data_IF_888418122200
#
_entry.id   IF_888418122200
#
_cell.length_a   1.000
_cell.length_b   1.000
_cell.length_c   1.000
_cell.angle_alpha   90.00
_cell.angle_beta   90.00
_cell.angle_gamma   90.00
#
_symmetry.space_group_name_H-M   'P 1'
#
loop_
_entity.id
_entity.type
_entity.pdbx_description
1 polymer ?
#
# COMPACT_ATOMS: atom_id res chain seq x y z
N UNK A 1 -33.35 -71.91 -12.13
CA UNK A 1 -31.87 -71.62 -12.59
C UNK A 1 -32.14 -70.05 -13.04
N UNK A 2 -31.67 -69.76 -11.79
CA UNK A 2 -31.38 -68.04 -12.22
C UNK A 2 -31.93 -67.38 -13.54
N UNK A 3 -32.14 -65.81 -12.57
CA UNK A 3 -31.58 -64.54 -12.68
C UNK A 3 -32.45 -63.39 -12.44
N UNK A 4 -31.63 -62.44 -11.51
CA UNK A 4 -32.21 -61.34 -11.82
C UNK A 4 -32.91 -60.45 -12.29
N UNK A 5 -33.26 -58.95 -11.06
CA UNK A 5 -32.77 -57.75 -11.13
C UNK A 5 -33.85 -56.50 -11.29
N UNK A 6 -34.30 -55.94 -10.73
CA UNK A 6 -34.29 -54.06 -11.26
C UNK A 6 -34.95 -53.64 -10.18
N UNK A 7 -34.20 -53.24 -8.89
CA UNK A 7 -34.58 -51.91 -8.23
C UNK A 7 -34.04 -50.70 -8.74
N UNK A 8 -35.40 -50.30 -9.56
CA UNK A 8 -35.58 -48.40 -9.51
C UNK A 8 -34.61 -47.84 -8.54
N UNK A 9 -33.45 -47.14 -9.02
CA UNK A 9 -32.84 -46.07 -8.17
C UNK A 9 -33.73 -44.79 -8.46
N UNK A 10 -34.27 -44.14 -7.79
CA UNK A 10 -34.64 -42.81 -8.09
C UNK A 10 -32.94 -41.68 -8.30
N UNK A 11 -32.62 -41.42 -9.77
CA UNK A 11 -31.86 -40.74 -10.14
C UNK A 11 -31.89 -38.61 -9.30
N UNK A 12 -31.65 -38.63 -8.20
CA UNK A 12 -31.12 -37.51 -7.57
C UNK A 12 -30.83 -36.36 -8.57
N UNK A 13 -31.56 -35.28 -8.70
CA UNK A 13 -31.22 -34.43 -9.74
C UNK A 13 -30.18 -33.78 -8.94
N UNK A 14 -28.66 -33.39 -9.72
CA UNK A 14 -27.40 -32.61 -9.12
C UNK A 14 -28.24 -31.23 -8.76
N UNK A 15 -27.86 -30.47 -7.47
CA UNK A 15 -27.76 -29.45 -6.78
C UNK A 15 -27.22 -28.68 -7.51
N UNK A 16 -27.76 -27.83 -8.60
CA UNK A 16 -26.96 -26.64 -9.12
C UNK A 16 -25.93 -26.03 -8.13
N UNK A 17 -24.95 -25.85 -8.04
CA UNK A 17 -23.61 -25.17 -7.39
C UNK A 17 -23.93 -23.44 -7.81
N UNK A 18 -24.74 -23.27 -7.00
CA UNK A 18 -24.90 -21.67 -6.87
C UNK A 18 -23.11 -20.90 -7.45
N UNK A 19 -22.90 -20.95 -8.69
CA UNK A 19 -22.35 -19.75 -9.10
C UNK A 19 -21.65 -18.94 -8.08
N UNK A 20 -20.68 -18.36 -7.36
CA UNK A 20 -20.61 -17.54 -6.36
C UNK A 20 -20.19 -15.95 -7.55
N UNK A 21 -21.71 -15.64 -7.46
CA UNK A 21 -20.99 -14.03 -8.16
C UNK A 21 -20.24 -13.46 -7.25
N UNK A 22 -19.41 -12.86 -8.11
CA UNK A 22 -18.56 -11.61 -7.10
C UNK A 22 -19.40 -10.90 -6.76
N UNK A 23 -19.14 -10.06 -5.10
CA UNK A 23 -19.74 -9.16 -4.43
C UNK A 23 -19.29 -8.06 -5.33
N UNK A 24 -20.82 -7.58 -5.72
CA UNK A 24 -20.69 -6.36 -6.55
C UNK A 24 -20.19 -5.31 -5.74
N UNK A 25 -18.46 -4.54 -6.19
CA UNK A 25 -17.96 -3.73 -5.00
C UNK A 25 -19.24 -2.58 -4.97
N UNK A 26 -19.25 -2.14 -3.37
CA UNK A 26 -19.63 -0.50 -3.53
C UNK A 26 -19.22 0.07 -4.50
N UNK A 27 -20.14 0.81 -5.23
CA UNK A 27 -19.74 2.13 -6.16
C UNK A 27 -18.99 2.97 -5.66
N UNK A 28 -18.92 3.68 -4.66
CA UNK A 28 -17.96 4.21 -3.73
C UNK A 28 -16.28 3.97 -3.70
N UNK A 29 -16.38 2.57 -3.68
CA UNK A 29 -14.99 1.93 -3.78
C UNK A 29 -14.21 1.86 -5.38
N UNK A 30 -15.41 1.73 -6.15
CA UNK A 30 -14.91 1.80 -7.55
C UNK A 30 -14.64 3.11 -7.85
N UNK A 31 -15.25 3.69 -7.57
CA UNK A 31 -15.22 5.39 -7.81
C UNK A 31 -14.06 5.62 -7.42
N UNK A 32 -13.56 5.58 -6.16
CA UNK A 32 -12.36 6.13 -5.24
C UNK A 32 -11.13 5.48 -5.76
N UNK A 33 -10.99 3.98 -6.27
CA UNK A 33 -9.87 3.41 -7.18
C UNK A 33 -9.81 3.73 -8.36
N UNK A 34 -11.08 4.25 -8.88
CA UNK A 34 -10.59 4.87 -10.47
C UNK A 34 -10.26 6.40 -10.01
N UNK A 35 -10.87 7.18 -9.27
CA UNK A 35 -9.82 8.81 -8.73
C UNK A 35 -8.34 8.20 -8.41
N UNK A 36 -8.39 7.46 -7.42
CA UNK A 36 -6.92 7.06 -7.35
C UNK A 36 -6.35 6.44 -8.42
N UNK A 37 -6.27 5.68 -9.23
CA UNK A 37 -5.38 5.30 -10.39
C UNK A 37 -5.26 6.63 -11.21
N UNK A 38 -6.23 7.24 -11.60
CA UNK A 38 -6.55 8.53 -12.83
C UNK A 38 -5.36 9.39 -12.21
N UNK A 39 -5.40 10.01 -10.62
CA UNK A 39 -5.07 10.79 -10.59
C UNK A 39 -3.33 10.76 -9.73
N UNK A 40 -3.01 9.62 -9.53
CA UNK A 40 -1.82 9.05 -9.14
C UNK A 40 -0.79 8.79 -10.21
N UNK A 41 -1.54 8.20 -11.12
CA UNK A 41 -0.50 7.36 -12.13
C UNK A 41 -0.76 7.86 -13.29
N UNK A 42 -2.16 7.42 -13.80
CA UNK A 42 -2.65 7.45 -15.10
C UNK A 42 -3.13 8.81 -16.01
N UNK A 43 -2.86 10.19 -15.00
CA UNK A 43 -2.91 11.24 -15.72
C UNK A 43 -2.59 11.72 -16.89
N UNK A 44 -1.38 11.29 -17.35
CA UNK A 44 -0.84 11.21 -18.63
C UNK A 44 -1.36 10.24 -19.84
N UNK A 45 -1.21 9.11 -19.44
CA UNK A 45 -1.85 8.02 -19.74
C UNK A 45 -3.29 8.17 -20.39
N UNK A 46 -4.17 9.21 -19.44
CA UNK A 46 -6.04 9.15 -19.79
C UNK A 46 -5.98 10.41 -20.43
N UNK A 47 -4.85 11.08 -21.32
CA UNK A 47 -5.15 12.36 -21.73
C UNK A 47 -5.41 13.33 -20.25
N UNK A 48 -5.44 13.25 -19.55
CA UNK A 48 -5.47 14.37 -18.35
C UNK A 48 -4.55 15.95 -18.02
N UNK A 49 -5.55 16.79 -18.27
CA UNK A 49 -4.57 17.85 -18.35
C UNK A 49 -4.10 18.31 -16.54
N UNK A 50 -2.79 17.71 -16.16
CA UNK A 50 -2.80 17.70 -14.30
C UNK A 50 -1.90 19.14 -14.71
N UNK A 51 -2.05 20.05 -13.66
CA UNK A 51 -1.21 21.05 -13.55
C UNK A 51 -0.22 20.48 -12.63
N UNK A 52 0.92 21.36 -12.15
CA UNK A 52 2.18 21.16 -11.43
C UNK A 52 1.43 20.77 -9.76
N UNK A 53 0.53 21.31 -9.80
CA UNK A 53 -0.08 20.82 -8.10
C UNK A 53 -0.76 19.81 -8.02
N UNK A 54 -0.85 18.71 -9.40
CA UNK A 54 -1.88 17.72 -9.01
C UNK A 54 -3.25 18.26 -9.83
N UNK A 55 -4.01 19.32 -9.42
CA UNK A 55 -5.16 19.15 -10.19
C UNK A 55 -5.58 19.12 -11.56
N UNK A 56 -6.32 18.48 -11.90
CA UNK A 56 -7.38 18.08 -13.19
C UNK A 56 -9.00 18.54 -12.79
N UNK A 57 -9.23 19.42 -14.13
CA UNK A 57 -10.83 20.55 -14.14
C UNK A 57 -11.46 18.30 -14.06
N UNK A 58 -12.47 17.95 -12.97
CA UNK A 58 -12.90 17.16 -12.64
C UNK A 58 -14.25 17.00 -13.90
N UNK A 59 -14.87 18.22 -14.26
CA UNK A 59 -15.23 17.82 -16.21
C UNK A 59 -14.89 16.77 -16.89
N UNK A 60 -13.88 17.05 -16.94
CA UNK A 60 -12.81 16.54 -17.90
C UNK A 60 -12.42 15.61 -17.87
N UNK A 61 -12.28 14.72 -16.19
CA UNK A 61 -12.38 13.65 -15.89
C UNK A 61 -13.30 12.61 -15.66
N UNK A 62 -14.59 13.45 -15.62
CA UNK A 62 -15.64 12.89 -16.12
C UNK A 62 -16.09 12.03 -17.18
N UNK A 63 -15.55 12.85 -18.16
CA UNK A 63 -15.92 12.34 -19.31
C UNK A 63 -15.09 11.34 -19.73
N UNK A 64 -13.71 10.31 -19.06
CA UNK A 64 -13.08 9.56 -19.19
C UNK A 64 -14.51 8.35 -19.26
N UNK A 65 -14.15 7.12 -19.96
CA UNK A 65 -15.32 5.80 -20.18
C UNK A 65 -15.45 4.92 -18.56
N UNK A 66 -14.16 5.04 -17.85
CA UNK A 66 -13.97 4.78 -16.31
C UNK A 66 -15.17 5.63 -15.13
N UNK A 67 -15.15 6.59 -16.13
CA UNK A 67 -16.24 7.60 -15.46
C UNK A 67 -17.91 8.11 -15.69
N UNK A 68 -18.29 7.23 -16.74
CA UNK A 68 -19.21 7.76 -17.25
C UNK A 68 -20.74 7.51 -16.60
N UNK A 69 -20.58 6.37 -15.60
CA UNK A 69 -21.59 6.00 -14.65
C UNK A 69 -21.36 7.08 -13.16
N UNK A 70 -20.72 7.97 -12.87
CA UNK A 70 -20.76 8.83 -11.71
C UNK A 70 -20.57 9.97 -11.86
N UNK A 71 -21.62 11.01 -11.27
CA UNK A 71 -22.10 12.11 -11.25
C UNK A 71 -20.26 12.92 -10.63
N UNK A 72 -21.01 14.38 -10.65
CA UNK A 72 -19.53 15.44 -10.18
C UNK A 72 -20.40 14.84 -8.37
N UNK A 73 -21.60 15.15 -8.41
CA UNK A 73 -22.47 14.45 -6.75
C UNK A 73 -21.48 13.34 -6.02
N UNK A 74 -21.72 11.94 -7.07
CA UNK A 74 -20.84 11.19 -6.42
C UNK A 74 -19.25 11.47 -6.60
N UNK A 75 -18.44 12.08 -6.77
CA UNK A 75 -16.99 12.49 -6.73
C UNK A 75 -17.60 13.41 -5.48
N UNK A 76 -17.90 14.09 -5.36
CA UNK A 76 -18.39 15.52 -4.16
C UNK A 76 -18.17 14.37 -2.89
N UNK A 77 -19.22 13.62 -2.53
CA UNK A 77 -19.79 12.31 -1.58
C UNK A 77 -19.00 11.33 -1.20
N UNK A 78 -17.81 10.67 -2.25
CA UNK A 78 -16.66 10.28 -2.35
C UNK A 78 -15.49 10.73 -1.17
N UNK A 79 -15.41 12.29 -1.75
CA UNK A 79 -14.45 13.21 -1.59
C UNK A 79 -14.29 13.23 -0.09
N UNK A 80 -15.74 13.61 0.47
CA UNK A 80 -16.23 14.42 2.05
C UNK A 80 -16.66 12.55 2.77
N UNK A 81 -16.73 11.66 2.42
CA UNK A 81 -16.78 10.34 3.41
C UNK A 81 -15.87 9.64 3.11
N UNK A 82 -14.47 10.18 2.35
CA UNK A 82 -13.71 9.20 2.20
C UNK A 82 -12.69 8.94 3.85
N UNK A 83 -12.88 8.09 4.71
CA UNK A 83 -12.03 8.27 5.90
C UNK A 83 -10.57 8.39 6.03
N UNK A 84 -10.23 8.34 4.68
CA UNK A 84 -8.15 8.45 4.61
C UNK A 84 -7.95 10.10 3.64
N UNK A 85 -9.05 10.70 3.37
CA UNK A 85 -9.46 11.58 2.96
C UNK A 85 -8.09 12.12 1.39
N UNK A 86 -8.38 10.98 0.63
CA UNK A 86 -7.09 10.91 0.04
C UNK A 86 -7.25 11.62 -0.99
N UNK A 87 -8.08 12.84 -1.18
CA UNK A 87 -8.26 13.79 -2.77
C UNK A 87 -8.73 15.18 -1.99
N UNK A 88 -8.53 16.20 -2.83
CA UNK A 88 -9.29 17.61 -2.89
C UNK A 88 -9.90 18.22 -3.43
N UNK A 89 -10.89 18.46 -3.72
CA UNK A 89 -11.56 19.32 -4.53
C UNK A 89 -12.21 20.54 -4.04
N UNK A 90 -11.84 21.36 -4.94
CA UNK A 90 -11.95 22.94 -5.08
C UNK A 90 -12.99 23.59 -6.19
N UNK A 91 -13.51 24.47 -5.82
CA UNK A 91 -13.65 25.74 -6.65
C UNK A 91 -12.51 26.02 -7.74
N UNK A 92 -12.78 25.84 -9.11
CA UNK A 92 -12.13 26.60 -10.61
C UNK A 92 -12.98 27.42 -11.01
N UNK A 93 -12.33 27.94 -11.88
CA UNK A 93 -12.94 29.09 -12.54
C UNK A 93 -13.80 28.42 -13.32
N UNK A 94 -14.97 29.37 -13.93
CA UNK A 94 -16.04 28.86 -14.51
C UNK A 94 -16.30 28.92 -15.81
N UNK A 95 -15.12 28.45 -16.35
CA UNK A 95 -14.86 28.15 -17.76
C UNK A 95 -14.37 26.50 -17.33
N UNK A 96 -13.43 26.39 -16.36
CA UNK A 96 -13.05 25.21 -15.97
C UNK A 96 -14.06 23.71 -15.51
N UNK A 97 -14.22 24.91 -14.60
CA UNK A 97 -15.35 24.18 -13.11
C UNK A 97 -14.61 23.68 -12.25
N UNK A 98 -14.98 22.73 -11.34
CA UNK A 98 -14.42 22.28 -10.08
C UNK A 98 -13.21 21.42 -10.48
N UNK A 99 -12.10 21.69 -9.62
CA UNK A 99 -10.50 20.92 -9.79
C UNK A 99 -10.69 19.88 -8.61
N UNK A 100 -10.09 18.63 -9.09
CA UNK A 100 -9.95 17.74 -7.96
C UNK A 100 -8.55 16.95 -8.20
N UNK A 101 -7.53 16.99 -6.96
CA UNK A 101 -6.66 16.23 -6.99
C UNK A 101 -6.09 15.30 -5.81
N UNK A 102 -5.46 14.36 -6.01
CA UNK A 102 -4.86 13.48 -5.03
C UNK A 102 -3.98 13.81 -3.83
N UNK A 103 -4.27 13.46 -2.76
CA UNK A 103 -3.41 14.38 -1.74
C UNK A 103 -1.71 14.27 -1.60
N UNK A 104 -1.57 12.50 -1.73
CA UNK A 104 -0.53 11.77 -1.95
C UNK A 104 -0.70 10.77 -2.44
N UNK A 105 0.48 10.13 -2.92
CA UNK A 105 0.91 8.52 -3.36
C UNK A 105 1.33 8.77 -5.24
N UNK A 106 1.48 9.59 -5.67
CA UNK A 106 1.88 9.82 -7.04
C UNK A 106 2.67 9.02 -7.18
N UNK A 107 3.00 8.01 -8.27
CA UNK A 107 4.04 7.72 -9.07
C UNK A 107 4.47 8.94 -10.17
N UNK A 108 3.18 10.09 -10.32
CA UNK A 108 3.71 11.18 -11.33
C UNK A 108 4.60 12.17 -10.96
N UNK A 109 5.41 13.08 -11.45
CA UNK A 109 5.84 14.28 -10.66
C UNK A 109 4.94 15.41 -10.71
N UNK A 110 5.03 15.49 -9.11
CA UNK A 110 3.83 16.72 -9.23
C UNK A 110 4.69 17.68 -8.35
N UNK A 111 5.67 18.82 -8.68
CA UNK A 111 6.10 19.35 -8.66
C UNK A 111 5.67 20.37 -7.40
N UNK A 112 4.63 21.14 -7.57
CA UNK A 112 4.06 22.10 -6.77
C UNK A 112 2.98 21.20 -5.38
N UNK A 113 3.07 19.80 -5.46
CA UNK A 113 2.29 19.29 -4.17
C UNK A 113 2.11 20.09 -3.14
N UNK A 114 1.06 20.05 -2.56
CA UNK A 114 1.34 20.57 -1.50
C UNK A 114 1.88 20.03 0.03
N UNK A 115 2.78 20.28 0.11
CA UNK A 115 3.44 19.15 1.00
C UNK A 115 3.59 20.70 2.21
N UNK A 116 3.44 20.15 3.56
CA UNK A 116 3.77 20.93 4.65
C UNK A 116 5.50 20.66 5.10
N UNK A 117 6.53 21.09 4.96
CA UNK A 117 7.94 20.84 5.14
C UNK A 117 7.82 20.66 7.22
N UNK A 118 8.69 19.47 7.61
CA UNK A 118 8.95 19.17 8.95
C UNK A 118 10.24 19.05 8.87
N UNK A 119 10.78 20.31 9.47
CA UNK A 119 12.23 20.89 9.52
C UNK A 119 12.92 20.33 10.90
N UNK A 120 12.27 20.30 12.01
CA UNK A 120 12.69 19.95 12.83
C UNK A 120 12.26 18.90 13.10
N UNK A 121 12.80 18.16 14.23
CA UNK A 121 12.57 16.92 15.69
C UNK A 121 11.39 17.37 15.67
N UNK A 122 11.12 18.42 16.28
CA UNK A 122 10.17 18.50 16.95
C UNK A 122 8.71 18.71 16.06
N UNK A 123 9.19 19.14 15.20
CA UNK A 123 7.58 19.07 14.07
C UNK A 123 7.33 17.66 13.82
N UNK A 124 8.47 16.74 13.67
CA UNK A 124 8.51 15.49 13.69
C UNK A 124 7.26 14.67 14.40
N UNK A 125 6.45 13.77 14.10
CA UNK A 125 5.53 12.71 15.00
C UNK A 125 6.22 12.19 15.62
N UNK A 126 6.14 11.82 17.46
CA UNK A 126 6.60 11.10 18.04
C UNK A 126 7.28 9.86 17.29
N UNK A 127 6.00 9.18 16.69
CA UNK A 127 6.28 7.69 15.91
C UNK A 127 6.23 8.08 14.35
N UNK A 128 7.14 7.57 13.55
CA UNK A 128 7.51 7.22 12.48
C UNK A 128 7.50 6.08 11.83
N UNK A 129 6.11 5.32 10.93
CA UNK A 129 6.97 3.87 10.77
C UNK A 129 6.22 3.85 9.74
N UNK A 130 6.99 2.72 8.99
CA UNK A 130 6.60 2.13 7.70
C UNK A 130 5.74 0.68 7.79
N UNK A 131 4.69 0.36 7.32
CA UNK A 131 4.53 -0.74 7.12
C UNK A 131 4.39 -1.42 5.79
N UNK A 132 4.94 -2.87 6.28
CA UNK A 132 5.22 -4.05 4.69
C UNK A 132 4.74 -4.93 5.09
N UNK A 133 4.91 -5.53 3.85
CA UNK A 133 4.58 -7.40 3.87
C UNK A 133 6.31 -7.76 4.33
N UNK A 134 5.77 -9.03 4.73
CA UNK A 134 7.21 -10.31 4.87
C UNK A 134 7.94 -10.43 4.17
N UNK A 135 7.75 -10.52 3.04
CA UNK A 135 8.13 -10.85 1.76
C UNK A 135 9.13 -9.68 1.12
N UNK A 136 9.22 -8.58 1.77
CA UNK A 136 9.62 -7.42 1.42
C UNK A 136 10.66 -7.58 2.49
N UNK A 137 10.32 -7.46 3.77
CA UNK A 137 11.65 -7.21 4.70
C UNK A 137 12.84 -7.70 4.64
N UNK A 138 13.21 -8.47 3.74
CA UNK A 138 15.16 -9.21 4.04
C UNK A 138 15.69 -7.93 2.76
N UNK A 139 14.63 -7.28 1.90
CA UNK A 139 15.03 -6.36 1.41
C UNK A 139 15.51 -5.11 2.01
N UNK A 140 14.52 -4.51 2.44
CA UNK A 140 14.36 -3.45 3.28
C UNK A 140 15.35 -3.33 4.34
N UNK A 141 15.49 -4.81 5.29
CA UNK A 141 16.87 -4.83 6.19
C UNK A 141 18.08 -4.81 5.39
N UNK A 142 18.36 -5.09 3.76
CA UNK A 142 19.55 -5.47 3.97
C UNK A 142 19.74 -3.55 2.90
N UNK A 143 18.61 -3.00 2.16
CA UNK A 143 18.90 -1.78 1.33
C UNK A 143 18.11 -0.64 1.69
N UNK A 144 17.27 -0.32 2.86
CA UNK A 144 16.46 0.33 3.23
C UNK A 144 15.03 0.17 2.95
N UNK A 145 14.82 1.40 2.91
CA UNK A 145 13.22 1.65 2.20
C UNK A 145 13.23 2.29 1.10
N UNK A 146 12.46 2.24 0.32
CA UNK A 146 13.10 3.22 -1.26
C UNK A 146 11.51 3.91 -1.26
N UNK A 147 11.33 4.59 -2.30
CA UNK A 147 9.96 5.31 -2.96
C UNK A 147 9.24 4.33 -3.71
N UNK A 148 9.93 3.39 -4.22
CA UNK A 148 9.45 2.19 -5.29
C UNK A 148 9.04 2.92 -6.52
N UNK A 149 7.98 2.99 -7.17
CA UNK A 149 7.00 3.47 -8.14
C UNK A 149 6.29 4.72 -8.15
N UNK A 150 6.53 5.31 -6.20
CA UNK A 150 6.11 6.59 -6.17
C UNK A 150 7.31 7.36 -5.89
N UNK A 151 7.00 8.93 -5.99
CA UNK A 151 7.97 9.82 -5.43
C UNK A 151 7.96 9.94 -4.09
N UNK A 152 7.75 9.46 -3.09
CA UNK A 152 8.36 9.57 -1.47
C UNK A 152 7.47 8.14 -1.33
N UNK A 153 8.57 7.53 -0.12
CA UNK A 153 8.37 6.93 1.41
C UNK A 153 7.02 7.01 2.21
N UNK A 154 6.03 6.32 2.25
CA UNK A 154 4.99 6.67 3.44
C UNK A 154 5.45 6.36 4.40
N UNK A 155 4.86 7.10 5.35
CA UNK A 155 5.32 6.85 6.71
C UNK A 155 3.94 6.97 7.24
N UNK A 156 3.19 6.61 9.02
CA UNK A 156 2.28 6.63 9.11
C UNK A 156 2.92 7.20 10.80
N UNK A 157 1.57 7.68 11.16
CA UNK A 157 2.24 8.51 13.06
C UNK A 157 1.83 7.46 13.65
N UNK A 158 2.03 6.32 13.88
CA UNK A 158 1.23 5.23 14.95
C UNK A 158 1.18 4.14 13.83
N UNK A 159 0.93 2.66 14.61
CA UNK A 159 0.28 1.44 14.12
C UNK A 159 -0.72 1.40 13.20
N UNK A 160 -1.63 0.41 12.69
CA UNK A 160 -3.04 0.55 12.08
C UNK A 160 -3.49 -0.18 13.13
N UNK A 161 -4.76 0.78 14.01
CA UNK A 161 -5.55 0.73 14.82
C UNK A 161 -5.42 1.45 16.24
N UNK A 162 -4.33 1.99 16.05
CA UNK A 162 -3.72 3.35 16.90
C UNK A 162 -4.93 4.42 16.81
N UNK A 163 -5.63 5.60 18.16
CA UNK A 163 -5.96 6.68 17.68
C UNK A 163 -5.86 7.65 16.64
N UNK A 164 -6.45 7.93 15.82
CA UNK A 164 -5.97 8.96 14.53
C UNK A 164 -4.66 8.30 13.85
N UNK A 165 -4.69 7.03 13.83
CA UNK A 165 -3.85 6.65 12.03
C UNK A 165 -4.95 5.50 11.37
N UNK A 166 -5.54 6.82 10.10
CA UNK A 166 -6.19 6.57 9.25
C UNK A 166 -5.89 6.21 7.97
N UNK A 167 -4.17 6.76 7.81
CA UNK A 167 -3.43 6.87 6.56
C UNK A 167 -2.28 6.43 6.72
N UNK A 168 -1.68 5.99 5.34
CA UNK A 168 -0.21 6.46 5.96
C UNK A 168 0.42 4.34 5.85
N UNK A 169 -0.17 3.29 6.29
CA UNK A 169 -0.14 1.99 6.67
C UNK A 169 -1.48 1.13 6.09
N UNK A 170 -1.42 0.25 5.42
CA UNK A 170 -1.66 -0.84 5.21
C UNK A 170 -2.40 -1.71 6.56
N UNK A 171 -4.14 -1.99 6.57
CA UNK A 171 -4.38 -2.58 8.04
C UNK A 171 -3.90 -4.30 7.84
N UNK A 172 -3.19 -4.50 6.60
CA UNK A 172 -2.90 -6.61 6.57
C UNK A 172 -1.47 -6.28 6.40
N UNK A 173 -0.57 -4.84 7.04
CA UNK A 173 0.65 -5.07 7.06
C UNK A 173 1.46 -6.52 8.28
N UNK A 174 2.82 -7.39 7.77
CA UNK A 174 3.00 -7.87 8.32
C UNK A 174 4.19 -7.32 9.22
N UNK A 175 4.78 -6.35 9.04
CA UNK A 175 6.40 -5.72 9.45
C UNK A 175 5.88 -4.11 9.78
N UNK A 176 6.07 -3.80 10.93
CA UNK A 176 6.28 -2.06 10.69
C UNK A 176 7.86 -1.86 10.99
N UNK A 177 8.25 -0.84 10.40
CA UNK A 177 9.52 -0.70 10.70
C UNK A 177 9.47 1.02 11.34
N UNK A 178 9.96 0.84 12.17
CA UNK A 178 10.09 2.81 12.78
C UNK A 178 11.43 3.19 12.65
N UNK A 179 11.13 4.62 12.65
CA UNK A 179 11.77 5.06 11.89
C UNK A 179 12.50 6.14 12.57
N UNK A 180 13.94 6.68 13.09
CA UNK A 180 14.88 7.70 13.29
C UNK A 180 14.65 9.03 13.20
N UNK A 181 13.24 9.34 12.88
CA UNK A 181 13.58 10.54 11.68
C UNK A 181 14.02 11.74 12.16
N UNK A 182 14.29 12.13 13.84
CA UNK A 182 15.73 13.38 14.25
C UNK A 182 16.85 12.99 13.49
N UNK A 183 17.65 11.66 13.54
CA UNK A 183 18.69 11.21 12.91
C UNK A 183 18.65 11.47 11.75
N UNK A 184 17.30 10.75 11.01
CA UNK A 184 17.52 11.33 9.53
C UNK A 184 17.87 12.72 9.17
N UNK A 185 16.49 13.66 9.82
CA UNK A 185 16.97 15.22 9.45
C UNK A 185 17.98 15.52 9.50
N UNK A 186 19.10 15.40 11.01
CA UNK A 186 20.20 15.46 10.90
C UNK A 186 21.36 15.17 9.82
N UNK A 187 21.11 13.92 9.25
CA UNK A 187 21.67 13.86 7.66
C UNK A 187 21.15 14.49 6.81
N UNK A 188 20.67 15.61 6.65
CA UNK A 188 19.72 16.31 5.74
C UNK A 188 18.41 15.16 4.53
N UNK A 189 18.14 14.96 5.54
CA UNK A 189 17.27 13.73 4.80
C UNK A 189 15.89 15.01 5.32
N UNK A 190 15.13 14.57 3.65
CA UNK A 190 13.44 15.75 4.12
C UNK A 190 12.31 14.69 4.59
N UNK A 191 11.45 15.88 5.45
CA UNK A 191 9.78 15.27 5.72
C UNK A 191 8.93 16.37 5.50
N UNK A 192 8.04 15.53 5.25
CA UNK A 192 6.96 16.55 5.09
C UNK A 192 5.64 15.72 5.17
N UNK A 193 4.52 16.74 5.74
CA UNK A 193 3.26 16.08 5.70
C UNK A 193 2.21 16.47 4.69
N UNK A 194 2.21 15.90 4.21
CA UNK A 194 0.60 15.59 3.33
C UNK A 194 -0.54 16.77 3.83
N UNK A 195 -1.51 16.84 2.77
CA UNK A 195 -3.17 17.67 3.27
C UNK A 195 -3.90 16.45 3.78
N UNK A 196 -3.62 15.34 3.89
CA UNK A 196 -4.36 14.50 4.57
C UNK A 196 -3.65 13.64 6.36
N UNK A 197 -2.43 14.73 6.30
CA UNK A 197 -1.42 13.73 7.58
C UNK A 197 -0.83 12.81 7.57
N UNK A 198 -0.35 12.17 6.22
CA UNK A 198 0.28 11.17 5.99
C UNK A 198 1.91 12.19 6.42
N UNK A 199 2.84 11.18 6.51
CA UNK A 199 4.40 11.66 6.76
C UNK A 199 4.75 11.19 5.50
N UNK A 200 5.59 12.08 4.36
CA UNK A 200 6.45 11.70 3.08
C UNK A 200 7.92 11.81 3.65
N UNK A 201 8.88 11.56 2.72
CA UNK A 201 10.08 11.69 2.97
C UNK A 201 10.40 11.39 1.51
N UNK A 202 11.06 11.62 0.50
CA UNK A 202 11.70 11.24 -0.41
C UNK A 202 12.91 10.57 -0.21
N UNK A 203 13.00 10.08 0.76
CA UNK A 203 14.60 9.34 1.16
C UNK A 203 15.90 10.15 0.63
N UNK A 204 17.21 9.63 0.25
CA UNK A 204 18.31 10.09 0.18
C UNK A 204 18.18 10.44 -1.58
N UNK A 205 19.21 11.32 -1.91
CA UNK A 205 19.22 11.58 -3.61
C UNK A 205 18.76 10.23 -4.41
N UNK A 206 19.33 8.91 -4.15
CA UNK A 206 18.86 7.99 -4.30
C UNK A 206 17.16 7.33 -4.34
N UNK A 207 16.70 8.13 -3.54
CA UNK A 207 15.10 7.57 -3.62
C UNK A 207 15.16 6.72 -2.22
N UNK A 208 16.02 6.65 -1.41
CA UNK A 208 16.47 5.66 -0.14
C UNK A 208 16.24 6.56 1.00
N UNK A 209 15.88 5.96 2.09
CA UNK A 209 16.15 5.57 3.67
C UNK A 209 16.79 4.58 3.96
N UNK A 210 18.09 4.91 4.23
CA UNK A 210 19.00 3.75 4.57
C UNK A 210 18.58 3.27 5.82
N UNK A 211 18.90 1.63 6.25
CA UNK A 211 18.59 0.67 7.39
C UNK A 211 19.39 1.21 8.66
N UNK A 212 20.47 2.49 8.42
CA UNK A 212 20.83 2.95 9.80
C UNK A 212 19.82 4.03 10.78
N UNK A 213 18.84 4.21 9.92
CA UNK A 213 17.77 5.33 10.26
C UNK A 213 16.44 4.26 11.20
N UNK A 214 17.08 2.99 10.79
CA UNK A 214 15.73 1.73 11.26
C UNK A 214 16.13 2.03 13.33
N UNK A 215 15.17 2.58 13.87
CA UNK A 215 14.68 2.75 15.16
C UNK A 215 14.47 1.05 15.79
N UNK A 216 13.60 0.48 14.71
CA UNK A 216 13.14 -1.00 15.55
C UNK A 216 12.27 -1.60 14.43
N UNK A 217 12.69 -2.75 14.26
CA UNK A 217 11.35 -3.38 13.68
C UNK A 217 10.48 -4.45 14.41
N UNK A 218 9.09 -4.36 13.78
CA UNK A 218 7.75 -5.72 14.81
C UNK A 218 7.27 -6.45 13.46
N UNK A 219 7.53 -7.75 13.89
CA UNK A 219 6.47 -8.33 12.91
C UNK A 219 5.32 -8.08 13.68
N UNK A 220 4.08 -7.98 13.24
CA UNK A 220 2.86 -7.44 13.75
C UNK A 220 1.59 -8.64 13.03
N UNK A 221 2.47 -9.74 12.49
CA UNK A 221 1.61 -11.25 12.15
C UNK A 221 2.31 -12.04 11.98
N UNK A 222 2.13 -13.71 11.90
CA UNK A 222 1.00 -14.05 12.59
C UNK A 222 0.71 -13.60 14.37
N UNK A 223 1.93 -13.20 14.56
CA UNK A 223 2.01 -13.23 16.17
C UNK A 223 3.26 -11.73 16.26
N UNK A 224 2.66 -10.91 16.88
CA UNK A 224 3.79 -9.85 17.34
C UNK A 224 5.18 -10.23 18.11
N UNK A 225 6.02 -10.16 17.16
CA UNK A 225 7.31 -10.10 18.09
C UNK A 225 8.63 -8.55 17.83
N UNK A 226 9.41 -8.68 18.14
CA UNK A 226 10.74 -7.82 17.70
C UNK A 226 11.48 -8.28 16.41
N UNK A 227 11.65 -8.00 15.72
CA UNK A 227 12.97 -8.13 14.60
C UNK A 227 13.84 -7.59 14.56
N UNK A 228 15.37 -8.31 14.24
CA UNK A 228 16.25 -8.05 14.47
C UNK A 228 16.99 -7.11 13.46
N UNK A 229 17.44 -5.92 13.38
CA UNK A 229 17.95 -4.99 12.87
C UNK A 229 19.32 -5.61 12.50
N UNK A 230 20.24 -6.00 13.07
CA UNK A 230 21.65 -6.71 12.58
C UNK A 230 20.57 -7.87 11.20
N UNK A 231 21.34 -7.62 10.15
CA UNK A 231 21.53 -8.63 9.12
C UNK A 231 21.63 -10.11 9.62
N UNK A 232 20.46 -10.77 10.09
CA UNK A 232 21.32 -12.02 10.44
C UNK A 232 21.95 -12.82 9.48
N UNK A 233 23.47 -12.87 9.57
CA UNK A 233 24.10 -14.12 8.62
C UNK A 233 23.40 -15.47 9.13
N UNK A 234 22.77 -15.89 9.23
CA UNK A 234 22.38 -17.56 10.03
C UNK A 234 21.14 -17.81 9.22
N UNK A 235 21.55 -18.53 7.94
CA UNK A 235 21.24 -20.04 8.09
C UNK A 235 21.79 -20.48 6.77
N UNK A 236 22.66 -20.74 6.92
CA UNK A 236 23.07 -21.98 5.68
C UNK A 236 24.00 -22.69 7.07
N UNK A 237 23.03 -23.82 8.11
CA UNK A 237 23.74 -25.27 8.55
C UNK A 237 22.66 -26.07 9.48
N UNK A 238 21.96 -27.09 8.73
CA UNK A 238 21.40 -27.91 8.83
C UNK A 238 20.64 -28.88 7.88
N UNK A 239 21.17 -29.36 6.67
CA UNK A 239 20.67 -30.29 6.35
C UNK A 239 20.82 -32.44 6.83
N UNK A 240 19.93 -32.61 7.25
CA UNK A 240 19.81 -33.94 7.66
C UNK A 240 21.13 -34.71 7.50
N UNK A 241 21.57 -35.03 8.88
CA UNK A 241 22.78 -36.31 8.83
C UNK A 241 22.22 -37.77 8.02
N UNK A 242 22.90 -37.64 6.84
CA UNK A 242 22.70 -39.35 6.27
C UNK A 242 23.42 -40.24 6.75
N UNK A 243 22.23 -41.20 7.79
CA UNK A 243 23.03 -42.63 8.41
C UNK A 243 23.65 -43.06 7.20
N UNK A 244 24.70 -43.60 7.36
CA UNK A 244 25.74 -44.67 6.07
C UNK A 244 25.16 -45.77 7.29
N UNK A 245 24.31 -46.40 6.42
CA UNK A 245 23.93 -48.12 6.97
C UNK A 245 25.27 -49.14 6.23
N UNK A 246 26.04 -49.49 7.36
CA UNK A 246 27.17 -50.24 6.60
C UNK A 246 26.83 -51.93 5.38
N UNK A 247 27.56 -51.75 4.75
CA UNK A 247 27.60 -52.89 3.99
C UNK A 247 28.50 -54.08 4.23
N UNK A 248 28.07 -54.77 4.80
CA UNK A 248 28.77 -56.32 5.43
C UNK A 248 29.53 -56.62 4.19
N UNK A 249 31.14 -56.73 4.16
CA UNK A 249 31.52 -57.59 2.89
C UNK A 249 31.32 -58.99 3.69
N UNK A 250 31.05 -60.13 2.96
CA UNK A 250 31.11 -61.62 2.65
C UNK A 250 32.30 -61.96 2.07
N UNK A 251 33.49 -62.40 1.80
CA UNK A 251 34.43 -62.93 1.25
C UNK A 251 34.78 -64.78 1.60
N UNK A 252 34.40 -65.58 0.82
CA UNK A 252 34.75 -66.57 0.62
C UNK A 252 33.51 -67.65 1.70
#
# INVERSE_FOLDING_TARGET
MNSSGGRRQEAARPTGRKAHRPREQDPDVQLSKALSYALRHGALKLGLPMGADGFVPLGTLLQLPQFHSFSTEDVQRVVNTNRKQRFTLRPGDPSTGPLIRANQGHSLQVPELELMPLETPQALPLVLVHGTFWKHWPSILLKGLSCQGRTHIHLAPGLPGDAGVISGMRPNCEVAVFINGPLALSDGISFFRSANGVILTPGNADGFLLPKYFKEALQLRPTRKPLSLAGDKETKQSGPKHSLRGRRMIQQ
#
